data_IF_307265249227
#
_entry.id   IF_307265249227
#
_cell.length_a   1.000
_cell.length_b   1.000
_cell.length_c   1.000
_cell.angle_alpha   90.00
_cell.angle_beta   90.00
_cell.angle_gamma   90.00
#
_symmetry.space_group_name_H-M   'P 1'
#
loop_
_entity.id
_entity.type
_entity.pdbx_description
1 polymer ?
#
# COMPACT_ATOMS: atom_id res chain seq x y z
N UNK A 1 -2.94 -0.94 9.40
CA UNK A 1 -2.03 -0.99 10.49
C UNK A 1 -1.74 0.52 11.22
N UNK A 2 -1.28 1.38 10.27
CA UNK A 2 -0.26 2.66 10.82
C UNK A 2 -1.56 3.60 11.52
N UNK A 3 -2.51 3.58 10.83
CA UNK A 3 -3.92 4.46 11.45
C UNK A 3 -4.49 4.06 12.48
N UNK A 4 -4.70 2.12 12.86
CA UNK A 4 -5.07 1.78 14.14
C UNK A 4 -3.96 2.32 15.26
N UNK A 5 -2.74 1.92 15.01
CA UNK A 5 -1.45 2.31 15.77
C UNK A 5 -1.84 4.01 16.27
N UNK A 6 -2.00 5.15 15.15
CA UNK A 6 -2.41 6.21 15.50
C UNK A 6 -3.13 6.31 15.92
N UNK A 7 -4.68 6.00 16.04
CA UNK A 7 -5.53 5.79 17.14
C UNK A 7 -5.39 5.48 18.44
N UNK A 8 -4.40 4.62 18.57
CA UNK A 8 -4.09 4.15 20.10
C UNK A 8 -2.92 5.59 20.37
N UNK A 9 -2.65 6.29 19.67
CA UNK A 9 -1.81 7.42 20.45
C UNK A 9 0.25 7.43 20.36
N UNK A 10 0.31 6.35 18.99
CA UNK A 10 1.41 6.22 18.19
C UNK A 10 1.74 7.26 17.33
N UNK A 11 2.75 7.58 17.02
CA UNK A 11 3.11 8.60 16.18
C UNK A 11 3.71 7.86 14.54
N UNK A 12 2.71 7.87 13.54
CA UNK A 12 3.26 7.06 12.15
C UNK A 12 4.40 8.11 11.32
N UNK A 13 5.54 6.64 11.43
CA UNK A 13 6.44 7.42 10.17
C UNK A 13 5.87 6.62 8.71
N UNK A 14 6.17 7.67 7.96
CA UNK A 14 6.07 7.14 6.28
C UNK A 14 7.06 7.35 5.90
N UNK A 15 7.77 6.32 5.51
CA UNK A 15 9.33 6.53 4.44
C UNK A 15 8.88 6.41 3.25
N UNK A 16 9.12 7.23 2.72
CA UNK A 16 9.10 7.58 0.78
C UNK A 16 10.66 6.69 0.02
N UNK A 17 10.47 5.69 -0.97
CA UNK A 17 11.80 4.90 -0.99
C UNK A 17 12.06 5.44 -1.58
N UNK A 18 12.30 7.07 -2.23
CA UNK A 18 13.16 7.61 -3.04
C UNK A 18 14.39 7.05 -3.27
N UNK A 19 15.51 6.85 -2.56
CA UNK A 19 16.89 5.84 -2.84
C UNK A 19 16.55 4.79 -2.79
N UNK A 20 16.00 4.01 -2.43
CA UNK A 20 16.02 2.37 -2.74
C UNK A 20 14.77 2.30 -3.60
N UNK A 21 14.10 2.54 -4.38
CA UNK A 21 13.13 2.84 -5.50
C UNK A 21 14.45 3.05 -6.70
N UNK A 22 15.38 3.94 -7.02
CA UNK A 22 16.48 3.53 -7.78
C UNK A 22 17.40 2.27 -7.92
N UNK A 23 17.16 1.35 -7.05
CA UNK A 23 17.62 0.01 -6.70
C UNK A 23 16.39 -0.99 -7.28
N UNK A 24 15.26 -0.98 -6.75
CA UNK A 24 14.36 -1.34 -6.99
C UNK A 24 14.36 -3.06 -5.78
N UNK A 25 13.21 -3.08 -5.20
CA UNK A 25 12.96 -4.07 -4.13
C UNK A 25 12.34 -5.50 -4.96
N UNK A 26 13.37 -6.71 -4.93
CA UNK A 26 13.54 -8.01 -5.44
C UNK A 26 12.25 -8.69 -4.16
N UNK A 27 11.75 -8.32 -2.79
CA UNK A 27 10.79 -8.98 -2.77
C UNK A 27 9.44 -9.52 -3.09
N UNK A 28 9.11 -10.30 -3.42
CA UNK A 28 7.93 -11.00 -3.64
C UNK A 28 7.78 -10.63 -5.77
N UNK A 29 8.62 -10.75 -6.57
CA UNK A 29 9.04 -10.39 -7.76
C UNK A 29 10.52 -11.63 -8.29
N UNK A 30 9.56 -11.86 -9.33
CA UNK A 30 10.09 -12.77 -10.18
C UNK A 30 11.31 -12.42 -11.37
N UNK A 31 11.04 -11.18 -11.78
CA UNK A 31 11.48 -10.24 -12.20
C UNK A 31 12.51 -9.06 -11.95
N UNK A 32 13.82 -8.80 -12.54
CA UNK A 32 14.26 -7.39 -12.36
C UNK A 32 13.30 -6.55 -12.24
N UNK A 33 13.32 -5.33 -11.44
CA UNK A 33 12.25 -4.32 -11.72
C UNK A 33 12.61 -3.16 -12.61
N UNK A 34 12.03 -2.94 -13.62
CA UNK A 34 12.39 -1.40 -14.27
C UNK A 34 13.00 -0.43 -13.87
N UNK A 35 14.15 -0.08 -14.19
CA UNK A 35 14.77 1.59 -13.42
C UNK A 35 13.88 2.60 -13.77
N UNK A 36 13.48 3.23 -13.04
CA UNK A 36 12.86 4.53 -12.98
C UNK A 36 13.87 5.41 -13.57
N UNK A 37 13.23 6.61 -13.92
CA UNK A 37 13.92 7.81 -13.58
C UNK A 37 13.88 9.03 -12.44
N UNK A 38 14.73 9.53 -12.02
CA UNK A 38 14.53 10.67 -10.76
C UNK A 38 12.85 11.11 -10.72
N UNK A 39 12.64 11.98 -11.96
CA UNK A 39 11.63 12.31 -11.92
C UNK A 39 10.10 12.01 -11.99
N UNK A 40 10.31 10.33 -12.87
CA UNK A 40 9.21 9.66 -12.27
C UNK A 40 9.05 8.85 -10.83
N UNK A 41 10.12 8.99 -9.87
CA UNK A 41 10.05 8.46 -8.70
C UNK A 41 9.37 9.37 -8.17
N UNK A 42 9.71 10.90 -7.98
CA UNK A 42 9.63 12.04 -7.24
C UNK A 42 8.27 11.95 -7.08
N UNK A 43 7.25 12.32 -8.41
CA UNK A 43 6.38 12.43 -8.96
C UNK A 43 5.53 11.42 -8.23
N UNK A 44 5.58 10.10 -8.27
CA UNK A 44 5.39 8.78 -7.64
C UNK A 44 5.69 9.21 -6.19
N UNK A 45 6.54 9.72 -5.67
CA UNK A 45 6.22 10.01 -4.22
C UNK A 45 5.33 11.21 -3.47
N UNK A 46 5.31 11.96 -4.46
CA UNK A 46 4.40 12.82 -3.92
C UNK A 46 2.86 12.39 -3.77
N UNK A 47 2.46 11.99 -5.00
CA UNK A 47 1.36 10.89 -5.49
C UNK A 47 0.97 9.77 -4.24
N UNK A 48 1.55 9.13 -3.68
CA UNK A 48 1.64 8.21 -2.60
C UNK A 48 1.72 9.08 -0.81
N UNK A 49 2.03 10.03 -1.24
CA UNK A 49 2.51 10.88 0.05
C UNK A 49 1.52 11.70 0.34
N UNK A 50 0.78 12.09 -0.53
CA UNK A 50 -0.59 12.84 -0.65
C UNK A 50 -2.32 11.89 -0.15
N UNK A 51 -1.89 10.52 -0.64
CA UNK A 51 -2.67 9.33 -0.41
C UNK A 51 -2.52 9.37 1.13
N UNK A 52 -1.04 8.92 2.02
CA UNK A 52 -1.21 8.91 2.96
C UNK A 52 -1.71 9.51 3.96
N UNK A 53 -1.36 11.25 3.76
CA UNK A 53 -1.76 12.27 4.24
C UNK A 53 -3.56 12.66 4.07
N UNK A 54 -4.46 11.68 3.23
CA UNK A 54 -5.65 11.49 3.80
C UNK A 54 -5.64 10.40 4.50
N UNK A 55 -5.30 9.41 4.84
CA UNK A 55 -5.47 7.96 5.77
C UNK A 55 -4.73 8.90 6.95
N UNK A 56 -3.75 9.73 7.96
CA UNK A 56 -3.06 9.87 8.53
C UNK A 56 -3.27 11.01 9.36
N UNK A 57 -4.74 11.41 8.99
CA UNK A 57 -4.50 13.01 9.17
C UNK A 57 -5.04 12.95 10.81
N UNK A 58 -3.92 14.00 11.50
CA UNK A 58 -4.32 14.24 13.21
C UNK A 58 -4.18 15.60 13.40
N UNK A 59 -4.98 15.81 14.96
CA UNK A 59 -4.91 17.15 14.50
C UNK A 59 -3.80 17.15 16.28
N UNK A 60 -3.93 16.18 17.08
CA UNK A 60 -2.84 16.16 17.93
C UNK A 60 -1.37 15.98 17.35
N UNK A 61 -0.30 16.73 17.92
CA UNK A 61 0.82 17.09 17.45
C UNK A 61 1.80 15.50 17.95
N UNK A 62 1.17 15.02 19.10
CA UNK A 62 2.18 14.07 19.26
C UNK A 62 1.72 12.72 18.36
N UNK A 63 0.70 12.92 17.43
CA UNK A 63 0.40 11.26 16.59
C UNK A 63 0.72 12.15 15.08
N UNK A 64 0.81 13.51 14.99
CA UNK A 64 1.32 14.13 13.41
C UNK A 64 1.69 12.93 13.06
N UNK A 65 1.51 12.39 11.25
CA UNK A 65 2.04 11.52 10.88
C UNK A 65 3.96 12.40 10.42
N UNK A 66 4.93 11.61 10.07
CA UNK A 66 6.24 12.34 9.80
C UNK A 66 6.30 11.73 8.74
N UNK A 67 6.55 12.27 7.43
CA UNK A 67 7.17 12.14 6.05
C UNK A 67 8.33 12.58 6.20
N UNK A 68 9.08 10.96 5.81
CA UNK A 68 10.64 10.84 5.27
C UNK A 68 10.76 10.32 4.12
N UNK A 69 11.62 11.19 3.10
CA UNK A 69 12.72 10.50 1.96
C UNK A 69 13.64 9.95 2.29
N UNK A 70 14.09 8.60 1.90
CA UNK A 70 15.07 8.04 2.06
C UNK A 70 16.45 8.50 1.08
N UNK A 71 16.32 9.03 0.30
CA UNK A 71 17.03 9.69 -0.92
C UNK A 71 17.26 10.76 0.07
N UNK A 72 17.21 11.16 1.00
CA UNK A 72 18.04 12.37 1.74
C UNK A 72 19.09 11.70 3.02
N UNK A 73 19.35 10.63 2.55
CA UNK A 73 20.27 9.89 3.37
C UNK A 73 20.70 8.59 2.70
N UNK A 74 20.53 7.96 1.72
CA UNK A 74 21.20 7.37 0.98
C UNK A 74 22.08 7.41 -0.37
N UNK A 75 21.48 8.97 -0.89
CA UNK A 75 22.52 9.75 -1.69
C UNK A 75 23.42 10.39 -1.39
N UNK A 76 23.95 10.37 -0.03
CA UNK A 76 24.77 10.79 0.63
C UNK A 76 25.97 9.70 0.99
N UNK A 77 25.48 8.34 0.56
CA UNK A 77 26.32 7.21 1.37
C UNK A 77 27.72 7.07 0.19
N UNK A 78 28.95 7.03 1.02
CA UNK A 78 29.85 6.48 0.30
C UNK A 78 30.24 5.40 0.31
N UNK A 79 30.43 4.56 -0.57
CA UNK A 79 30.31 3.00 -0.60
C UNK A 79 30.74 2.13 0.13
N UNK A 80 32.38 2.79 0.08
CA UNK A 80 33.63 2.20 1.27
C UNK A 80 32.96 2.37 2.67
N UNK A 81 32.60 3.50 3.31
CA UNK A 81 32.30 3.95 4.66
C UNK A 81 30.98 2.82 4.75
N UNK A 82 30.30 2.86 3.91
CA UNK A 82 28.52 1.70 4.12
C UNK A 82 29.08 0.33 4.27
N UNK A 83 30.35 -0.18 3.88
CA UNK A 83 30.73 -1.30 3.48
C UNK A 83 30.83 -1.63 4.83
N UNK A 84 32.29 -0.75 5.39
CA UNK A 84 32.79 -0.57 6.63
C UNK A 84 31.96 -0.67 8.00
N UNK A 85 31.09 0.58 7.59
CA UNK A 85 31.03 0.72 8.83
C UNK A 85 29.26 -0.05 8.86
N UNK A 86 28.26 -0.47 7.87
CA UNK A 86 27.21 -1.05 7.89
C UNK A 86 27.33 -2.82 7.33
N UNK A 87 28.11 -2.90 6.57
CA UNK A 87 28.22 -4.17 6.09
C UNK A 87 28.81 -5.17 6.72
N UNK A 88 29.87 -4.73 7.35
CA UNK A 88 30.67 -5.52 8.64
C UNK A 88 29.15 -6.32 9.91
N UNK A 89 28.10 -5.75 9.63
CA UNK A 89 26.89 -6.46 10.55
C UNK A 89 26.18 -7.36 9.84
N UNK A 90 26.57 -7.89 8.35
CA UNK A 90 25.62 -8.71 7.67
C UNK A 90 26.53 -9.64 7.30
N UNK A 91 26.11 -11.00 7.44
CA UNK A 91 26.94 -11.66 7.10
C UNK A 91 26.12 -12.82 5.85
N UNK A 92 26.85 -13.00 4.01
CA UNK A 92 26.23 -13.69 3.21
C UNK A 92 25.81 -14.80 3.69
N UNK A 93 26.07 -15.77 4.34
CA UNK A 93 24.84 -16.81 4.96
C UNK A 93 23.59 -16.52 5.58
N UNK A 94 23.65 -15.78 6.38
CA UNK A 94 22.20 -14.98 6.63
C UNK A 94 21.89 -14.84 5.81
N UNK A 95 21.89 -13.58 4.32
CA UNK A 95 21.35 -13.47 3.44
C UNK A 95 20.61 -14.62 2.96
N UNK A 96 21.28 -15.17 2.48
CA UNK A 96 21.03 -16.39 1.38
C UNK A 96 19.94 -17.16 2.30
N UNK A 97 19.78 -16.92 3.26
CA UNK A 97 18.30 -17.40 3.81
C UNK A 97 17.08 -17.06 4.12
N UNK A 98 17.01 -16.07 3.35
CA UNK A 98 15.74 -15.33 3.60
C UNK A 98 14.91 -15.52 2.07
N UNK A 99 14.18 -15.63 2.11
CA UNK A 99 13.00 -16.29 1.32
C UNK A 99 13.16 -15.37 -0.24
N UNK A 100 13.43 -14.05 -0.22
CA UNK A 100 13.54 -12.95 -1.17
C UNK A 100 14.66 -13.32 -2.20
N UNK A 101 15.75 -14.23 -1.75
CA UNK A 101 17.29 -14.70 -2.16
C UNK A 101 16.74 -16.04 -2.15
N UNK A 102 16.66 -17.07 -1.35
CA UNK A 102 16.16 -18.53 -1.57
C UNK A 102 15.75 -18.87 -2.45
N UNK A 103 14.49 -18.49 -2.52
CA UNK A 103 13.43 -19.12 -3.25
C UNK A 103 14.41 -18.75 -5.15
N UNK A 104 14.81 -17.31 -4.99
CA UNK A 104 15.08 -17.02 -6.50
C UNK A 104 16.49 -17.92 -6.65
N UNK A 105 17.22 -18.39 -6.08
CA UNK A 105 18.35 -19.19 -6.16
C UNK A 105 17.47 -20.45 -6.31
N UNK A 106 16.92 -21.11 -5.38
CA UNK A 106 16.57 -22.75 -6.08
C UNK A 106 15.53 -22.75 -7.05
N UNK A 107 15.02 -21.41 -7.86
CA UNK A 107 14.28 -21.30 -8.72
C UNK A 107 15.28 -21.05 -10.56
N UNK A 108 16.33 -21.22 -9.61
CA UNK A 108 17.71 -20.73 -10.97
C UNK A 108 17.52 -19.15 -11.82
N UNK A 109 16.29 -18.71 -10.78
CA UNK A 109 16.38 -16.95 -11.26
C UNK A 109 17.53 -16.48 -10.70
N UNK A 110 17.97 -15.50 -11.96
CA UNK A 110 18.51 -13.84 -11.63
C UNK A 110 18.64 -13.45 -11.00
N UNK A 111 19.59 -13.33 -10.06
CA UNK A 111 19.02 -11.91 -8.28
C UNK A 111 20.75 -11.26 -8.70
N UNK A 112 20.62 -10.24 -9.58
CA UNK A 112 21.76 -8.68 -9.25
C UNK A 112 21.82 -8.75 -7.89
N UNK A 113 23.70 -8.31 -8.02
CA UNK A 113 24.42 -7.76 -7.11
C UNK A 113 23.88 -6.94 -6.06
N UNK A 114 22.94 -5.66 -7.40
CA UNK A 114 22.24 -5.06 -6.91
C UNK A 114 21.22 -4.99 -5.98
N UNK A 115 20.16 -6.12 -6.37
CA UNK A 115 18.91 -6.83 -5.58
C UNK A 115 19.21 -7.04 -4.42
N UNK A 116 20.65 -8.08 -4.56
CA UNK A 116 20.81 -8.47 -2.97
C UNK A 116 21.29 -7.38 -2.07
N UNK A 117 21.65 -6.62 -2.49
CA UNK A 117 22.21 -5.39 -1.57
C UNK A 117 21.14 -4.73 -0.93
N UNK A 118 20.08 -4.93 -2.11
CA UNK A 118 18.70 -4.14 -1.25
C UNK A 118 18.04 -4.56 0.36
N UNK A 119 18.44 -5.37 0.90
CA UNK A 119 18.27 -5.31 1.94
C UNK A 119 18.78 -4.98 3.12
N UNK A 120 20.25 -4.68 3.09
CA UNK A 120 20.98 -3.85 3.58
C UNK A 120 20.39 -2.35 3.59
N UNK A 121 19.97 -1.91 2.56
CA UNK A 121 19.71 -0.52 2.70
C UNK A 121 18.22 -0.05 3.43
N UNK A 122 17.22 -1.25 3.27
CA UNK A 122 16.26 -1.05 4.17
C UNK A 122 16.97 -1.19 5.41
N UNK A 123 17.53 -1.99 6.33
CA UNK A 123 17.81 -2.23 7.42
C UNK A 123 18.45 -0.69 8.00
N UNK A 124 19.42 -0.30 6.80
CA UNK A 124 19.97 1.15 7.21
C UNK A 124 18.94 2.48 7.03
N UNK A 125 17.58 2.43 6.29
CA UNK A 125 16.77 3.04 6.62
C UNK A 125 16.18 3.26 8.03
N UNK A 126 15.96 1.89 8.74
CA UNK A 126 15.12 1.99 9.85
C UNK A 126 16.31 2.39 10.82
N UNK A 127 17.42 1.80 10.58
CA UNK A 127 18.32 2.61 11.54
C UNK A 127 18.61 3.66 11.48
N UNK A 128 18.95 4.34 10.77
CA UNK A 128 18.37 6.34 10.60
C UNK A 128 17.00 6.61 10.94
N UNK A 129 15.88 5.55 10.77
CA UNK A 129 14.83 6.26 11.37
C UNK A 129 14.98 6.15 12.89
N UNK A 130 15.35 5.38 13.47
CA UNK A 130 15.68 4.65 14.51
C UNK A 130 16.63 6.17 15.58
N UNK A 131 17.79 6.54 14.99
CA UNK A 131 18.49 7.34 15.03
C UNK A 131 17.83 8.73 15.20
N UNK A 132 17.01 9.17 13.88
CA UNK A 132 16.94 10.47 14.40
C UNK A 132 15.58 10.44 14.40
N UNK A 133 14.15 9.76 14.53
CA UNK A 133 13.19 9.79 14.84
C UNK A 133 12.51 8.90 15.83
N UNK A 134 13.72 8.15 16.51
CA UNK A 134 13.52 7.37 17.90
C UNK A 134 12.46 6.35 17.14
N UNK A 135 12.33 5.91 16.06
CA UNK A 135 11.29 4.93 15.70
C UNK A 135 12.13 3.32 16.06
N UNK A 136 10.94 2.63 17.10
CA UNK A 136 11.28 1.49 17.16
C UNK A 136 10.38 0.35 16.86
N UNK A 137 9.70 0.51 15.96
CA UNK A 137 9.02 -0.49 15.31
C UNK A 137 8.76 -0.06 13.75
N UNK A 138 8.94 -0.83 12.87
CA UNK A 138 8.60 -1.30 11.34
C UNK A 138 7.63 -2.40 11.30
N UNK A 139 6.78 -2.15 10.25
CA UNK A 139 5.39 -2.85 9.76
C UNK A 139 5.61 -3.11 8.16
N UNK A 140 5.34 -4.15 7.88
CA UNK A 140 5.91 -4.55 6.45
C UNK A 140 4.46 -5.32 6.16
N UNK A 141 4.53 -6.21 5.08
CA UNK A 141 3.70 -7.71 4.89
C UNK A 141 4.52 -8.83 5.05
N UNK A 142 4.31 -9.96 4.80
CA UNK A 142 5.48 -11.30 5.16
C UNK A 142 6.26 -11.37 4.58
N UNK A 143 6.01 -10.69 3.03
CA UNK A 143 7.23 -10.35 1.93
C UNK A 143 8.60 -9.85 2.81
N UNK A 144 8.27 -8.56 3.51
CA UNK A 144 9.57 -7.62 3.93
C UNK A 144 9.53 -7.94 5.51
N UNK A 145 9.87 -9.20 5.85
CA UNK A 145 10.13 -10.06 7.14
C UNK A 145 11.98 -9.62 7.17
N UNK A 146 12.33 -10.28 5.80
CA UNK A 146 13.62 -10.74 5.66
C UNK A 146 14.94 -8.78 6.02
N UNK A 147 14.02 -8.26 5.18
CA UNK A 147 14.29 -6.60 5.24
C UNK A 147 14.34 -5.92 6.18
N UNK A 148 13.20 -6.25 7.25
CA UNK A 148 12.76 -5.79 8.37
C UNK A 148 13.97 -6.32 9.69
N UNK A 149 13.88 -7.93 10.08
CA UNK A 149 14.92 -8.38 10.54
C UNK A 149 16.15 -7.54 10.36
N UNK A 150 16.48 -7.77 9.37
CA UNK A 150 17.99 -7.15 9.38
C UNK A 150 18.38 -5.80 9.96
N UNK A 151 17.07 -5.16 9.72
CA UNK A 151 17.38 -3.46 10.41
C UNK A 151 17.20 -3.91 11.69
N UNK A 152 16.29 -4.55 12.56
CA UNK A 152 16.40 -4.65 13.89
C UNK A 152 17.63 -5.26 14.58
N UNK A 153 18.18 -5.91 13.55
CA UNK A 153 19.55 -6.71 14.18
C UNK A 153 20.48 -5.43 13.87
N UNK A 154 20.63 -4.72 12.95
CA UNK A 154 21.44 -3.53 13.13
C UNK A 154 21.24 -2.22 14.07
N UNK A 155 19.91 -2.25 14.20
CA UNK A 155 20.20 -1.42 15.54
C UNK A 155 20.48 -1.98 16.13
N UNK A 156 20.11 -3.62 16.96
CA UNK A 156 20.89 -4.28 18.46
C UNK A 156 22.42 -4.14 18.32
N UNK A 157 23.38 -4.15 17.33
CA UNK A 157 24.25 -4.56 16.95
C UNK A 157 25.16 -2.65 16.77
N UNK A 158 24.65 -2.15 16.60
CA UNK A 158 25.47 -0.74 16.75
C UNK A 158 24.99 -0.14 17.69
N UNK A 159 23.50 0.07 18.00
CA UNK A 159 23.10 1.40 19.15
C UNK A 159 23.02 0.68 20.95
N UNK A 160 22.78 -1.07 20.58
CA UNK A 160 22.15 -1.75 21.68
C UNK A 160 21.14 -1.64 22.39
N UNK A 161 20.21 -0.94 21.28
CA UNK A 161 18.48 -0.61 21.69
C UNK A 161 18.42 -2.15 21.20
N UNK A 162 17.03 -1.94 21.70
CA UNK A 162 15.84 -2.54 21.13
C UNK A 162 14.84 -2.09 19.76
N UNK A 163 15.17 -3.12 18.72
CA UNK A 163 13.85 -2.53 18.14
C UNK A 163 12.84 -3.88 17.14
N UNK A 164 11.45 -3.12 16.84
CA UNK A 164 10.73 -4.50 16.72
C UNK A 164 10.09 -4.46 15.03
N UNK A 165 10.04 -5.81 14.69
CA UNK A 165 9.43 -5.68 13.44
C UNK A 165 7.96 -6.50 13.64
N UNK A 166 6.98 -5.86 13.22
CA UNK A 166 5.52 -6.30 12.79
C UNK A 166 5.87 -6.77 11.23
N UNK A 167 4.81 -8.13 11.05
CA UNK A 167 4.69 -8.13 9.69
C UNK A 167 3.01 -8.61 9.76
N UNK A 168 2.16 -8.54 8.92
CA UNK A 168 0.85 -9.30 8.30
C UNK A 168 0.78 -10.18 7.16
N UNK A 169 0.27 -10.87 6.81
CA UNK A 169 -0.02 -11.58 6.16
C UNK A 169 -0.66 -11.12 4.79
N UNK A 170 0.05 -11.09 3.50
CA UNK A 170 -0.67 -10.42 2.04
C UNK A 170 -1.98 -10.85 2.08
N UNK A 171 -2.72 -9.80 1.84
CA UNK A 171 -4.21 -9.56 1.32
C UNK A 171 -4.24 -9.92 0.70
N UNK A 172 -5.39 -11.38 0.61
CA UNK A 172 -6.05 -11.77 -0.74
C UNK A 172 -7.33 -12.08 -0.51
N UNK A 173 -7.87 -12.06 -1.45
CA UNK A 173 -9.50 -12.57 -1.67
C UNK A 173 -9.16 -14.01 -1.22
N UNK A 174 -11.23 -13.98 -1.81
CA UNK A 174 -11.58 -15.69 -1.24
C UNK A 174 -11.40 -16.78 -1.91
N UNK A 175 -10.73 -16.26 -3.68
CA UNK A 175 -10.16 -17.02 -4.74
C UNK A 175 -8.99 -16.93 -4.79
N UNK A 176 -7.69 -16.30 -3.48
CA UNK A 176 -6.53 -17.16 -3.32
C UNK A 176 -6.01 -15.67 -4.52
N UNK A 177 -6.64 -14.57 -5.47
CA UNK A 177 -6.10 -13.56 -6.19
C UNK A 177 -5.38 -12.38 -4.91
N UNK A 178 -4.61 -11.92 -5.27
CA UNK A 178 -3.99 -10.86 -4.94
C UNK A 178 -4.95 -9.37 -4.72
N UNK A 179 -5.47 -9.00 -3.56
CA UNK A 179 -6.14 -7.85 -3.36
C UNK A 179 -5.42 -6.39 -4.11
N UNK A 180 -6.62 -5.65 -4.94
CA UNK A 180 -5.96 -4.30 -5.40
C UNK A 180 -5.44 -4.69 -6.44
N UNK A 181 -5.36 -5.85 -7.25
CA UNK A 181 -5.19 -6.15 -8.93
C UNK A 181 -7.03 -6.59 -9.40
N UNK A 182 -7.01 -6.10 -10.56
CA UNK A 182 -8.24 -6.57 -11.27
C UNK A 182 -7.72 -7.04 -12.29
N UNK A 183 -8.35 -7.57 -13.31
CA UNK A 183 -7.84 -7.83 -14.63
C UNK A 183 -8.10 -6.49 -15.41
N UNK A 184 -8.42 -5.28 -15.16
CA UNK A 184 -8.46 -4.26 -16.10
C UNK A 184 -7.05 -3.15 -14.99
N UNK A 185 -6.12 -4.34 -14.18
CA UNK A 185 -5.06 -3.61 -13.58
C UNK A 185 -5.47 -2.71 -12.02
N UNK A 186 -4.80 -1.98 -11.51
CA UNK A 186 -4.58 -1.47 -9.94
C UNK A 186 -6.00 -1.20 -9.74
N UNK A 187 -6.24 -1.29 -8.61
CA UNK A 187 -7.33 -0.63 -7.69
C UNK A 187 -6.48 1.02 -7.17
N UNK A 188 -6.44 2.22 -7.85
CA UNK A 188 -5.83 3.45 -7.42
C UNK A 188 -6.39 4.35 -6.79
N UNK A 189 -5.58 4.41 -5.52
CA UNK A 189 -6.30 5.74 -4.93
C UNK A 189 -6.81 7.08 -5.11
N UNK A 190 -5.85 7.22 -6.04
CA UNK A 190 -5.58 8.92 -6.48
C UNK A 190 -7.31 8.73 -7.56
N UNK A 191 -8.14 10.00 -7.30
CA UNK A 191 -9.21 9.99 -7.70
C UNK A 191 -9.30 10.99 -9.44
N UNK A 192 -7.61 11.01 -9.90
CA UNK A 192 -7.79 11.54 -11.22
C UNK A 192 -7.01 10.11 -11.68
N UNK A 193 -6.63 8.71 -11.58
CA UNK A 193 -6.77 7.76 -12.14
C UNK A 193 -7.75 6.49 -12.04
N UNK A 194 -8.82 6.53 -10.77
CA UNK A 194 -9.82 5.74 -10.52
C UNK A 194 -11.06 6.86 -10.03
N UNK A 195 -12.08 7.16 -10.96
CA UNK A 195 -13.58 7.95 -9.57
C UNK A 195 -13.80 7.57 -8.40
N UNK A 196 -14.73 8.41 -7.96
CA UNK A 196 -15.23 7.69 -6.23
C UNK A 196 -16.12 6.96 -6.86
N UNK A 197 -16.97 6.90 -7.78
CA UNK A 197 -17.67 6.22 -8.04
C UNK A 197 -17.29 4.60 -8.58
N UNK A 198 -16.22 4.56 -9.43
CA UNK A 198 -15.30 3.15 -9.67
C UNK A 198 -14.92 2.90 -8.64
N UNK A 199 -14.23 2.86 -7.63
CA UNK A 199 -13.65 2.81 -6.75
C UNK A 199 -14.65 2.45 -5.63
N UNK A 200 -15.83 3.50 -5.79
CA UNK A 200 -16.99 2.67 -4.69
C UNK A 200 -17.96 1.32 -5.35
N UNK A 201 -17.78 1.03 -6.59
CA UNK A 201 -18.62 -0.20 -7.49
C UNK A 201 -16.94 -1.29 -7.01
N UNK A 202 -16.06 -0.89 -6.58
CA UNK A 202 -14.63 -2.10 -6.12
C UNK A 202 -15.67 -2.79 -5.31
N UNK A 203 -15.45 -2.03 -4.49
CA UNK A 203 -16.38 -2.39 -2.91
C UNK A 203 -17.68 -3.08 -2.93
N UNK A 204 -18.57 -2.42 -3.55
CA UNK A 204 -19.92 -2.69 -3.76
C UNK A 204 -19.80 -4.09 -4.36
N UNK A 205 -18.89 -4.37 -5.57
CA UNK A 205 -18.52 -5.61 -5.98
C UNK A 205 -18.10 -6.88 -5.47
N UNK A 206 -17.39 -6.54 -3.95
CA UNK A 206 -16.59 -7.37 -3.36
C UNK A 206 -17.20 -8.71 -3.37
N UNK A 207 -16.65 -9.98 -3.11
CA UNK A 207 -17.25 -11.40 -3.21
C UNK A 207 -18.07 -11.53 -1.72
N UNK A 208 -18.98 -11.72 -1.59
CA UNK A 208 -19.60 -12.18 -0.16
C UNK A 208 -19.16 -13.01 1.19
N UNK A 209 -17.91 -14.10 0.76
CA UNK A 209 -17.21 -14.41 1.53
C UNK A 209 -15.87 -13.20 2.36
N UNK A 210 -15.57 -12.45 1.62
CA UNK A 210 -14.64 -11.28 1.78
C UNK A 210 -15.49 -10.07 2.21
N UNK A 211 -16.88 -9.60 2.46
CA UNK A 211 -17.81 -9.13 3.22
C UNK A 211 -17.11 -8.48 4.13
N UNK A 212 -16.86 -9.25 5.11
CA UNK A 212 -17.09 -9.24 6.63
C UNK A 212 -15.35 -8.47 7.28
N UNK A 213 -14.38 -9.56 6.13
CA UNK A 213 -12.97 -9.56 6.84
C UNK A 213 -12.52 -7.80 6.05
N UNK A 214 -13.30 -7.59 5.26
CA UNK A 214 -13.17 -6.19 4.37
C UNK A 214 -13.90 -5.04 5.35
N UNK A 215 -14.94 -5.44 5.94
CA UNK A 215 -15.31 -4.51 7.00
C UNK A 215 -14.26 -4.10 8.28
N UNK A 216 -13.95 -5.17 8.34
CA UNK A 216 -12.94 -5.37 9.84
C UNK A 216 -11.65 -4.91 9.23
N UNK A 217 -11.27 -5.17 8.13
CA UNK A 217 -9.70 -3.80 7.16
C UNK A 217 -9.82 -2.79 6.96
N UNK A 218 -10.60 -2.18 6.13
CA UNK A 218 -11.06 -1.08 5.28
C UNK A 218 -11.75 -0.24 5.95
N UNK A 219 -12.30 -0.72 6.95
CA UNK A 219 -13.26 0.55 8.14
C UNK A 219 -13.24 0.82 9.29
N UNK A 220 -13.67 1.91 9.99
CA UNK A 220 -13.38 2.79 11.17
C UNK A 220 -14.63 1.74 12.10
N UNK A 221 -15.37 0.61 11.46
CA UNK A 221 -16.90 0.27 12.40
C UNK A 221 -15.81 -0.51 13.27
N UNK A 222 -16.34 -0.38 14.30
CA UNK A 222 -15.85 -1.45 15.76
C UNK A 222 -15.94 -2.87 15.43
N UNK A 223 -15.14 -3.87 15.86
CA UNK A 223 -15.47 -4.75 15.53
C UNK A 223 -16.74 -5.75 16.43
N UNK A 224 -16.98 -5.32 16.91
CA UNK A 224 -18.67 -5.90 18.23
C UNK A 224 -19.11 -5.22 17.52
N UNK A 225 -19.38 -3.96 16.62
CA UNK A 225 -20.70 -3.79 15.75
C UNK A 225 -20.55 -4.77 14.55
N UNK A 226 -19.24 -4.72 14.09
CA UNK A 226 -18.89 -5.99 12.83
C UNK A 226 -19.64 -7.65 13.32
N UNK A 227 -19.15 -7.36 14.51
CA UNK A 227 -19.52 -8.98 14.48
C UNK A 227 -20.86 -9.23 14.98
N UNK A 228 -21.64 -7.89 15.45
CA UNK A 228 -23.16 -7.81 15.48
C UNK A 228 -23.90 -7.98 14.68
N UNK A 229 -23.41 -7.14 12.98
CA UNK A 229 -23.58 -7.11 12.17
C UNK A 229 -24.17 -8.60 11.18
N UNK A 230 -22.77 -9.20 11.48
CA UNK A 230 -22.43 -10.72 11.07
C UNK A 230 -23.50 -11.73 11.22
N UNK A 231 -23.82 -11.55 12.57
CA UNK A 231 -25.06 -12.81 13.28
C UNK A 231 -26.17 -12.26 13.20
N UNK A 232 -26.80 -10.83 12.63
CA UNK A 232 -28.01 -10.53 12.74
C UNK A 232 -28.72 -11.15 11.35
N UNK A 233 -27.91 -11.87 10.34
CA UNK A 233 -28.49 -12.23 9.10
C UNK A 233 -29.18 -11.26 8.18
N UNK A 234 -28.28 -10.38 7.95
CA UNK A 234 -28.79 -8.98 7.63
C UNK A 234 -28.07 -9.18 5.91
N UNK A 235 -29.30 -8.66 4.96
CA UNK A 235 -28.38 -8.66 3.81
C UNK A 235 -26.91 -8.47 3.12
N UNK A 236 -26.86 -9.80 2.72
CA UNK A 236 -25.01 -9.06 2.01
C UNK A 236 -24.99 -8.08 1.18
N UNK A 237 -26.28 -7.35 0.84
CA UNK A 237 -26.13 -6.55 -0.30
C UNK A 237 -26.29 -5.16 0.52
N UNK A 238 -26.69 -4.99 1.77
CA UNK A 238 -26.56 -3.93 2.21
C UNK A 238 -24.98 -4.06 3.43
N UNK A 239 -24.31 -4.93 3.68
CA UNK A 239 -23.23 -5.10 4.20
C UNK A 239 -22.40 -4.78 2.90
N UNK A 240 -22.39 -4.70 1.82
CA UNK A 240 -21.55 -4.50 0.55
C UNK A 240 -21.68 -2.70 0.26
N UNK A 241 -23.01 -2.44 0.70
CA UNK A 241 -23.31 -1.03 0.45
C UNK A 241 -22.66 -0.09 1.50
N UNK A 242 -22.62 -0.74 2.72
CA UNK A 242 -22.08 -0.40 4.09
C UNK A 242 -20.48 -0.19 3.62
N UNK A 243 -20.11 -1.27 3.24
CA UNK A 243 -18.19 -1.59 3.05
C UNK A 243 -17.96 -0.65 2.28
N UNK A 244 -18.43 -0.34 0.52
CA UNK A 244 -18.13 0.55 -0.15
C UNK A 244 -18.42 2.05 -0.09
N UNK A 245 -19.31 2.24 0.95
CA UNK A 245 -19.75 3.31 1.45
C UNK A 245 -18.85 4.05 2.43
N UNK A 246 -18.09 2.90 3.38
CA UNK A 246 -17.21 3.38 4.81
C UNK A 246 -15.85 3.84 3.68
N UNK A 247 -15.57 2.85 3.02
CA UNK A 247 -14.44 3.06 2.45
C UNK A 247 -14.06 4.29 1.37
N UNK A 248 -15.24 4.27 1.12
CA UNK A 248 -14.93 5.59 -0.27
C UNK A 248 -15.29 6.71 0.67
N UNK A 249 -15.68 6.82 1.95
CA UNK A 249 -15.89 7.89 2.54
C UNK A 249 -14.44 8.39 3.22
N UNK A 250 -13.71 7.62 3.77
CA UNK A 250 -12.54 7.12 4.11
C UNK A 250 -11.84 7.89 3.08
N UNK A 251 -11.72 7.60 2.20
CA UNK A 251 -10.63 8.10 0.49
C UNK A 251 -10.81 9.75 0.28
N UNK A 252 -12.61 8.99 -0.43
CA UNK A 252 -13.19 10.34 -1.23
C UNK A 252 -13.76 11.84 -0.16
N UNK A 253 -13.97 11.59 1.39
CA UNK A 253 -15.05 12.14 1.87
C UNK A 253 -16.73 11.22 1.61
N UNK A 254 -17.58 11.74 2.51
CA UNK A 254 -18.60 11.54 2.39
C UNK A 254 -19.65 11.75 1.68
N UNK A 255 -19.35 12.76 1.44
CA UNK A 255 -19.83 13.70 -0.27
C UNK A 255 -20.30 12.48 -1.38
N UNK A 256 -18.89 12.18 -1.96
CA UNK A 256 -18.49 11.50 -3.12
C UNK A 256 -19.05 9.71 -2.87
N UNK A 257 -19.02 9.30 -1.32
CA UNK A 257 -19.88 7.92 -1.17
C UNK A 257 -21.33 8.21 -1.42
N UNK A 258 -21.82 9.44 -0.67
CA UNK A 258 -23.38 9.16 -0.91
C UNK A 258 -23.69 9.37 -2.35
N UNK A 259 -22.89 10.19 -3.01
CA UNK A 259 -22.97 10.39 -4.51
C UNK A 259 -22.52 9.18 -5.59
N UNK A 260 -21.83 8.90 -5.03
CA UNK A 260 -21.80 7.39 -5.70
C UNK A 260 -22.86 6.39 -5.75
N UNK A 261 -23.07 5.88 -3.92
CA UNK A 261 -24.69 5.53 -4.09
C UNK A 261 -25.96 5.37 -4.49
N UNK A 262 -26.14 6.96 -4.77
CA UNK A 262 -27.21 7.33 -5.24
C UNK A 262 -27.05 7.20 -7.01
N UNK A 263 -25.97 7.43 -7.72
CA UNK A 263 -25.86 7.48 -9.04
C UNK A 263 -25.79 5.62 -9.26
N UNK A 264 -25.26 4.77 -8.48
CA UNK A 264 -25.43 2.99 -8.32
C UNK A 264 -27.14 2.91 -8.46
N UNK A 265 -27.83 3.33 -7.36
CA UNK A 265 -29.06 2.96 -7.26
C UNK A 265 -29.96 3.25 -8.57
N UNK A 266 -29.52 4.79 -9.06
CA UNK A 266 -30.59 5.54 -10.49
C UNK A 266 -30.14 4.98 -11.46
N UNK A 267 -29.23 3.93 -11.71
CA UNK A 267 -28.61 3.12 -12.99
C UNK A 267 -29.08 1.66 -12.86
N UNK A 268 -29.15 0.77 -11.46
CA UNK A 268 -29.05 -0.28 -11.38
C UNK A 268 -30.59 -0.40 -10.96
N UNK A 269 -31.07 0.15 -10.08
CA UNK A 269 -32.54 -0.12 -9.39
C UNK A 269 -33.59 1.19 -10.45
N UNK A 270 -33.32 1.83 -10.38
CA UNK A 270 -34.34 3.02 -11.23
C UNK A 270 -33.88 2.78 -12.87
N UNK A 271 -33.30 2.60 -13.59
CA UNK A 271 -32.88 2.57 -14.73
C UNK A 271 -32.47 3.74 -15.47
N UNK A 272 -32.37 4.28 -14.82
CA UNK A 272 -31.79 6.00 -15.31
C UNK A 272 -30.44 6.48 -14.96
N UNK A 273 -30.34 7.60 -16.22
CA UNK A 273 -28.96 8.02 -16.10
C UNK A 273 -28.37 8.11 -14.71
N UNK A 274 -27.30 7.86 -13.95
CA UNK A 274 -26.79 8.65 -13.12
C UNK A 274 -26.18 9.79 -13.08
N UNK A 275 -25.89 10.98 -12.43
CA UNK A 275 -25.26 12.06 -12.49
C UNK A 275 -23.70 11.89 -12.89
N UNK A 276 -23.20 11.20 -11.59
CA UNK A 276 -22.10 10.95 -11.76
C UNK A 276 -21.14 9.59 -12.57
N UNK A 277 -21.64 9.14 -13.58
CA UNK A 277 -21.30 7.84 -14.44
C UNK A 277 -19.92 8.68 -14.94
N UNK A 278 -18.79 7.90 -15.28
CA UNK A 278 -17.61 8.49 -15.64
C UNK A 278 -17.79 8.41 -17.24
N UNK A 279 -17.71 9.99 -17.55
CA UNK A 279 -17.98 10.43 -18.89
C UNK A 279 -16.96 10.17 -19.70
N UNK A 280 -16.55 9.83 -21.07
CA UNK A 280 -15.94 9.54 -22.57
C UNK A 280 -16.28 10.86 -23.19
N UNK A 281 -15.68 11.26 -23.39
CA UNK A 281 -15.95 12.62 -24.56
C UNK A 281 -15.05 11.97 -25.98
N UNK A 282 -16.22 12.02 -26.67
CA UNK A 282 -15.90 11.54 -28.19
C UNK A 282 -15.81 12.50 -29.38
N UNK A 283 -14.81 12.31 -30.09
CA UNK A 283 -14.90 13.16 -31.41
C UNK A 283 -16.18 13.47 -31.99
N UNK A 284 -16.58 14.70 -32.17
CA UNK A 284 -17.52 14.19 -33.32
C UNK A 284 -17.11 13.48 -34.95
N UNK A 285 -16.53 13.62 -35.10
CA UNK A 285 -15.90 12.78 -36.23
C UNK A 285 -15.42 11.26 -36.34
N UNK A 286 -14.89 11.01 -35.19
CA UNK A 286 -15.58 9.45 -34.60
C UNK A 286 -16.62 8.38 -34.64
N UNK A 287 -18.04 9.16 -34.17
CA UNK A 287 -19.32 9.13 -34.22
C UNK A 287 -19.87 8.86 -35.46
N UNK A 288 -19.49 9.93 -36.18
CA UNK A 288 -20.07 10.06 -37.91
C UNK A 288 -19.32 8.63 -38.59
N UNK A 289 -18.92 8.41 -38.54
CA UNK A 289 -18.57 6.95 -39.14
C UNK A 289 -19.24 5.68 -38.16
N UNK A 290 -19.71 5.44 -36.97
CA UNK A 290 -20.10 4.68 -36.06
C UNK A 290 -19.24 3.83 -35.79
N UNK A 291 -19.25 3.81 -34.28
CA UNK A 291 -18.16 3.60 -33.22
C UNK A 291 -18.84 1.92 -33.23
N UNK A 292 -17.87 1.27 -32.96
CA UNK A 292 -18.43 -0.46 -32.15
C UNK A 292 -18.18 0.01 -30.09
N UNK A 293 -19.18 -0.21 -29.82
CA UNK A 293 -18.93 -0.17 -28.19
C UNK A 293 -17.79 -0.69 -27.86
N UNK A 294 -17.22 -1.81 -27.87
CA UNK A 294 -16.23 -2.76 -27.38
C UNK A 294 -14.86 -1.85 -27.16
N UNK A 295 -15.00 -0.69 -28.31
CA UNK A 295 -13.90 -0.01 -29.08
C UNK A 295 -13.91 1.33 -28.39
N UNK A 296 -14.72 2.23 -27.35
CA UNK A 296 -15.05 2.75 -26.36
C UNK A 296 -14.17 2.75 -24.83
#
# INVERSE_FOLDING_TARGET
CLRLLQKYGHQPIVLLGGGTTLIGDPSGKEETRKILSKKEIDKNIKSIEDVFKIFLKSKNSKTKPIFVNNYSWLSKLNYINFLREIGKHFTINKMLTFDSVKLRLEREQSLSYMEFNYMMLQAYDFYELNKRHKCILQIGGSDQWGNIVNGTDLIKRKEKKLAYGLTTPLLTLSSGAKMGKTEKGAIWLNKKMLSPYDYWQFWRNTDDKDVINFLKLFTDIDLEQIESLKNSNQDINKLKILLANEATAMLHGSKAAKDSELTAQKTFGDKSIGKNLPVVKIKKSVTASGINILNL
#
